data_IF_409847541262
#
_entry.id   IF_409847541262
#
_cell.length_a   1.000
_cell.length_b   1.000
_cell.length_c   1.000
_cell.angle_alpha   90.00
_cell.angle_beta   90.00
_cell.angle_gamma   90.00
#
_symmetry.space_group_name_H-M   'P 1'
#
loop_
_entity.id
_entity.type
_entity.pdbx_description
1 polymer ?
#
# COMPACT_ATOMS: atom_id res chain seq x y z
N UNK A 1 32.99 -52.10 46.37
CA UNK A 1 31.89 -51.67 45.74
C UNK A 1 31.28 -50.69 46.45
N UNK A 2 31.41 -50.07 47.84
CA UNK A 2 30.52 -49.19 48.80
C UNK A 2 30.87 -47.96 48.25
N UNK A 3 33.01 -47.38 47.85
CA UNK A 3 32.74 -46.45 47.42
C UNK A 3 32.45 -45.44 46.28
N UNK A 4 32.41 -46.68 45.38
CA UNK A 4 31.90 -45.92 44.27
C UNK A 4 30.25 -45.45 44.04
N UNK A 5 29.29 -46.02 44.66
CA UNK A 5 28.31 -45.82 44.54
C UNK A 5 28.15 -44.70 45.71
N UNK A 6 28.70 -44.38 46.52
CA UNK A 6 28.83 -43.04 47.36
C UNK A 6 29.32 -41.88 46.26
N UNK A 7 30.38 -42.02 45.90
CA UNK A 7 30.47 -40.87 44.36
C UNK A 7 29.54 -40.69 43.37
N UNK A 8 29.06 -41.76 42.92
CA UNK A 8 27.63 -41.24 41.82
C UNK A 8 26.84 -40.70 42.68
N UNK A 9 26.03 -41.04 43.80
CA UNK A 9 25.37 -40.29 44.60
C UNK A 9 25.86 -39.04 44.81
N UNK A 10 26.67 -38.53 45.01
CA UNK A 10 27.37 -37.45 45.25
C UNK A 10 27.46 -36.35 44.12
N UNK A 11 27.71 -37.33 42.62
CA UNK A 11 27.48 -36.56 41.45
C UNK A 11 25.96 -36.10 40.96
N UNK A 12 25.40 -37.18 41.18
CA UNK A 12 23.71 -36.77 40.95
C UNK A 12 23.24 -35.60 41.79
N UNK A 13 23.26 -35.85 42.87
CA UNK A 13 22.94 -34.31 43.94
C UNK A 13 23.88 -33.26 43.49
N UNK A 14 25.10 -33.06 43.04
CA UNK A 14 25.55 -32.15 42.39
C UNK A 14 24.56 -31.52 41.37
N UNK A 15 24.43 -32.29 40.65
CA UNK A 15 24.11 -32.45 38.99
C UNK A 15 22.14 -31.74 39.14
N UNK A 16 21.50 -32.55 40.34
CA UNK A 16 20.15 -31.66 40.51
C UNK A 16 20.54 -30.75 41.07
N UNK A 17 21.45 -30.42 42.25
CA UNK A 17 21.65 -28.60 42.46
C UNK A 17 21.99 -27.86 41.94
N UNK A 18 22.94 -28.02 40.83
CA UNK A 18 23.03 -27.46 39.44
C UNK A 18 22.00 -27.32 38.60
N UNK A 19 21.51 -27.85 38.33
CA UNK A 19 19.88 -27.69 37.52
C UNK A 19 19.08 -26.77 38.00
N UNK A 20 18.63 -27.07 39.37
CA UNK A 20 17.94 -26.36 39.87
C UNK A 20 18.22 -24.42 40.15
N UNK A 21 19.71 -24.44 40.31
CA UNK A 21 20.07 -23.17 40.47
C UNK A 21 20.06 -22.62 39.11
N UNK A 22 20.12 -23.43 37.65
CA UNK A 22 20.08 -22.81 36.36
C UNK A 22 18.59 -22.76 36.17
N UNK A 23 17.50 -22.89 36.76
CA UNK A 23 15.88 -23.08 36.80
C UNK A 23 15.88 -21.77 37.51
N UNK A 24 16.34 -21.74 38.84
CA UNK A 24 16.15 -20.77 39.60
C UNK A 24 16.62 -19.49 39.23
N UNK A 25 17.57 -18.94 38.39
CA UNK A 25 18.48 -17.98 37.50
C UNK A 25 17.77 -17.97 36.59
N UNK A 26 16.95 -18.64 35.50
CA UNK A 26 16.28 -18.49 34.49
C UNK A 26 14.45 -18.33 34.74
N UNK A 27 14.36 -18.53 35.90
CA UNK A 27 12.99 -18.14 36.91
C UNK A 27 12.90 -16.48 37.10
N UNK A 28 14.30 -15.90 37.95
CA UNK A 28 14.17 -14.42 37.68
C UNK A 28 14.98 -13.87 37.21
N UNK A 29 15.33 -14.60 35.84
CA UNK A 29 16.00 -13.44 34.85
C UNK A 29 14.49 -13.29 33.73
N UNK A 30 13.39 -14.27 34.18
CA UNK A 30 12.27 -14.22 33.05
C UNK A 30 11.32 -13.28 34.16
N UNK A 31 11.45 -13.47 35.60
CA UNK A 31 10.54 -11.89 36.42
C UNK A 31 11.44 -11.25 36.17
N UNK A 32 12.68 -10.66 35.71
CA UNK A 32 13.03 -9.28 35.84
C UNK A 32 13.11 -9.38 34.22
N UNK A 33 12.89 -9.76 34.04
CA UNK A 33 12.12 -9.45 32.06
C UNK A 33 10.93 -8.76 32.60
N UNK A 34 11.24 -7.39 32.84
CA UNK A 34 9.75 -6.92 33.00
C UNK A 34 9.44 -6.42 31.40
N UNK A 35 8.48 -7.45 31.58
CA UNK A 35 7.57 -6.88 30.37
C UNK A 35 6.58 -6.03 30.84
N UNK A 36 7.67 -4.89 30.60
CA UNK A 36 7.04 -3.50 31.33
C UNK A 36 5.25 -3.72 31.55
N UNK A 37 4.32 -4.01 32.44
CA UNK A 37 3.57 -3.63 33.00
C UNK A 37 3.12 -1.55 32.37
N UNK A 38 3.52 -1.31 31.14
CA UNK A 38 3.26 -0.57 30.94
C UNK A 38 1.88 -0.32 30.45
N UNK A 39 1.43 0.63 31.34
CA UNK A 39 -0.06 1.30 32.19
C UNK A 39 -1.11 0.34 30.80
N UNK A 40 -1.90 -0.93 30.98
CA UNK A 40 -3.00 -1.28 30.66
C UNK A 40 -2.49 -1.86 28.97
N UNK A 41 -1.64 -3.40 29.82
CA UNK A 41 -1.60 -4.07 28.11
C UNK A 41 -2.81 -4.58 27.67
N UNK A 42 -3.25 -4.04 27.13
CA UNK A 42 -5.10 -4.04 26.92
C UNK A 42 -4.72 -5.46 26.31
N UNK A 43 -5.57 -6.41 26.20
CA UNK A 43 -5.46 -7.96 25.87
C UNK A 43 -6.98 -7.52 25.01
N UNK A 44 -6.53 -7.24 23.47
CA UNK A 44 -7.24 -7.27 22.85
C UNK A 44 -8.19 -8.49 22.39
N UNK A 45 -8.84 -8.70 22.18
CA UNK A 45 -9.83 -10.15 21.69
C UNK A 45 -9.40 -10.60 20.42
N UNK A 46 -9.06 -9.75 19.35
CA UNK A 46 -8.48 -10.20 17.87
C UNK A 46 -7.28 -9.23 17.90
N UNK A 47 -6.76 -10.40 16.69
CA UNK A 47 -5.78 -9.63 15.79
C UNK A 47 -5.54 -9.45 14.89
N UNK A 48 -5.74 -8.37 14.16
CA UNK A 48 -5.57 -8.10 12.54
C UNK A 48 -4.48 -7.73 12.00
N UNK A 49 -3.88 -8.13 10.85
CA UNK A 49 -2.31 -8.20 10.07
C UNK A 49 -2.54 -6.99 8.74
N UNK A 50 -2.26 -5.92 8.63
CA UNK A 50 -2.23 -4.91 7.60
C UNK A 50 -0.55 -5.42 7.03
N UNK A 51 -1.09 -5.76 5.84
CA UNK A 51 0.34 -6.10 5.01
C UNK A 51 0.73 -4.84 3.79
N UNK A 52 1.25 -4.16 4.16
CA UNK A 52 1.58 -2.79 3.18
C UNK A 52 1.93 -3.48 1.80
N UNK A 53 1.88 -2.29 0.52
CA UNK A 53 2.86 -2.65 -0.33
C UNK A 53 4.40 -2.59 -0.44
N UNK A 54 4.91 -2.66 -1.33
CA UNK A 54 5.93 -2.73 -2.07
C UNK A 54 7.28 -1.55 -0.89
N UNK A 55 7.04 -0.47 -0.70
CA UNK A 55 7.84 0.55 -0.12
C UNK A 55 6.55 1.44 1.18
N UNK A 56 7.33 1.31 1.88
CA UNK A 56 6.50 2.19 3.27
C UNK A 56 6.85 4.12 2.56
N UNK A 57 5.17 4.08 2.56
CA UNK A 57 4.84 5.94 1.56
C UNK A 57 3.76 6.39 3.04
N UNK A 58 3.86 7.96 2.76
CA UNK A 58 3.21 8.13 3.92
C UNK A 58 1.88 7.54 3.69
N UNK A 59 1.42 7.26 2.60
CA UNK A 59 0.20 6.97 2.21
C UNK A 59 -0.42 5.57 3.25
N UNK A 60 0.16 4.82 3.38
CA UNK A 60 0.54 3.60 4.06
C UNK A 60 -0.15 3.77 5.86
N UNK A 61 0.99 5.11 6.06
CA UNK A 61 1.17 5.57 7.41
C UNK A 61 -0.36 6.38 8.09
N UNK A 62 -0.99 6.82 6.64
CA UNK A 62 -2.51 7.56 6.90
C UNK A 62 -3.68 6.05 6.95
N UNK A 63 -3.45 5.87 6.19
CA UNK A 63 -4.33 4.57 5.79
C UNK A 63 -4.25 3.20 7.12
N UNK A 64 -2.66 2.80 7.74
CA UNK A 64 -2.82 2.29 9.24
C UNK A 64 -3.16 3.38 10.21
N UNK A 65 -2.55 4.65 10.76
CA UNK A 65 -3.36 5.56 11.65
C UNK A 65 -4.82 5.11 11.39
N UNK A 66 -5.60 5.29 10.93
CA UNK A 66 -7.33 4.82 10.94
C UNK A 66 -7.60 3.76 10.87
N UNK A 67 -7.16 2.95 10.26
CA UNK A 67 -7.16 1.15 10.56
C UNK A 67 -6.99 1.37 12.19
N UNK A 68 -5.90 1.60 12.63
CA UNK A 68 -5.71 0.98 13.99
C UNK A 68 -6.82 2.01 14.72
N UNK A 69 -7.20 2.90 14.58
CA UNK A 69 -8.37 4.00 15.27
C UNK A 69 -9.40 2.73 15.55
N UNK A 70 -9.71 2.19 14.18
CA UNK A 70 -11.03 1.43 14.14
C UNK A 70 -10.88 -0.12 14.85
N UNK A 71 -10.01 -0.50 14.38
CA UNK A 71 -9.65 -1.72 15.23
C UNK A 71 -9.22 -1.49 16.78
N UNK A 72 -9.05 -0.63 17.44
CA UNK A 72 -9.08 -0.58 18.74
C UNK A 72 -10.26 -0.40 19.19
N UNK A 73 -11.32 0.68 18.47
CA UNK A 73 -12.66 0.27 18.77
C UNK A 73 -13.35 -0.62 18.80
N UNK A 74 -13.17 -1.40 17.99
CA UNK A 74 -13.24 -3.23 17.77
C UNK A 74 -12.50 -3.98 18.99
N UNK A 75 -12.32 -3.25 19.77
CA UNK A 75 -11.40 -4.64 20.66
C UNK A 75 -10.20 -5.60 19.69
N UNK A 76 -9.59 -4.80 18.92
CA UNK A 76 -8.55 -5.62 18.09
C UNK A 76 -7.44 -5.19 17.96
N UNK A 77 -6.30 -5.70 17.76
CA UNK A 77 -4.88 -5.30 17.79
C UNK A 77 -4.60 -5.50 16.39
N UNK A 78 -4.59 -4.47 15.76
CA UNK A 78 -3.78 -4.22 14.08
C UNK A 78 -2.02 -4.04 14.34
N UNK A 79 -1.58 -5.03 13.59
CA UNK A 79 -0.30 -5.23 13.40
C UNK A 79 0.40 -4.74 11.69
N UNK A 80 0.82 -3.39 11.90
CA UNK A 80 1.28 -3.19 10.45
C UNK A 80 2.94 -4.43 9.97
N UNK A 81 3.06 -4.85 8.85
CA UNK A 81 3.80 -5.45 8.37
C UNK A 81 4.54 -4.21 6.79
N UNK A 82 5.39 -3.64 7.43
CA UNK A 82 6.15 -3.32 5.83
C UNK A 82 7.48 -3.89 5.11
N UNK A 83 6.94 -4.33 3.64
CA UNK A 83 7.75 -5.48 3.16
C UNK A 83 9.21 -4.26 2.98
N UNK A 84 10.51 -4.09 3.32
CA UNK A 84 11.31 -3.23 3.76
C UNK A 84 12.28 -4.12 2.13
N UNK A 85 12.98 -3.02 1.86
CA UNK A 85 14.18 -3.39 0.83
C UNK A 85 15.67 -4.19 1.41
N UNK A 86 15.89 -4.22 2.81
CA UNK A 86 16.60 -5.34 3.70
C UNK A 86 16.11 -6.52 3.94
N UNK A 87 14.85 -7.12 3.98
CA UNK A 87 13.80 -7.66 3.74
C UNK A 87 14.26 -9.09 2.79
N UNK A 88 14.22 -10.28 3.30
CA UNK A 88 14.23 -11.52 2.41
C UNK A 88 12.67 -12.01 2.25
N UNK A 89 11.95 -11.03 3.06
CA UNK A 89 10.71 -11.82 2.69
C UNK A 89 9.79 -10.94 1.94
N UNK A 90 9.03 -11.57 0.95
CA UNK A 90 8.17 -10.52 -0.09
C UNK A 90 6.57 -10.02 0.73
N UNK A 91 5.97 -10.21 -0.43
CA UNK A 91 4.35 -10.06 0.49
C UNK A 91 3.56 -11.42 0.73
N UNK A 92 4.01 -12.49 -0.16
CA UNK A 92 3.60 -13.79 -0.22
C UNK A 92 4.44 -13.95 1.02
N UNK A 93 5.46 -14.19 1.56
CA UNK A 93 6.16 -14.74 2.62
C UNK A 93 5.02 -14.05 3.86
N UNK A 94 4.86 -12.98 3.97
CA UNK A 94 4.18 -12.35 5.38
C UNK A 94 2.40 -12.92 5.14
N UNK A 95 1.88 -13.18 4.05
CA UNK A 95 0.76 -13.30 3.92
C UNK A 95 1.25 -14.81 4.81
N UNK A 96 1.77 -16.03 4.40
CA UNK A 96 1.68 -17.17 4.60
C UNK A 96 2.15 -17.08 6.47
N UNK A 97 3.10 -15.87 6.96
CA UNK A 97 3.08 -15.97 7.93
C UNK A 97 1.76 -15.50 9.18
N UNK A 98 1.07 -14.71 8.34
CA UNK A 98 -0.26 -14.03 8.91
C UNK A 98 -0.97 -15.40 8.65
N UNK A 99 -1.60 -16.57 7.94
CA UNK A 99 -2.05 -17.63 7.97
C UNK A 99 -1.42 -18.83 8.95
N UNK A 100 -0.20 -18.36 8.89
CA UNK A 100 0.57 -20.04 9.90
C UNK A 100 -0.05 -19.11 11.59
N UNK A 101 0.31 -17.97 11.69
CA UNK A 101 -0.15 -17.40 12.99
C UNK A 101 -1.48 -17.27 13.52
N UNK A 102 -2.46 -17.84 12.59
CA UNK A 102 -3.80 -17.15 12.55
C UNK A 102 -4.69 -16.27 13.12
N UNK A 103 -3.80 -15.64 12.01
CA UNK A 103 -5.18 -13.93 12.97
C UNK A 103 -6.21 -13.59 12.36
N UNK A 104 -7.04 -12.98 12.68
CA UNK A 104 -8.51 -13.03 12.80
C UNK A 104 -8.78 -12.48 11.02
N UNK A 105 -7.91 -12.07 10.77
CA UNK A 105 -8.21 -11.02 9.80
C UNK A 105 -7.28 -10.28 9.12
N UNK A 106 -6.87 -10.31 7.44
CA UNK A 106 -5.69 -9.76 6.79
C UNK A 106 -6.30 -8.50 5.62
N UNK A 107 -5.57 -7.41 5.93
CA UNK A 107 -5.77 -6.26 5.34
C UNK A 107 -4.44 -6.11 4.56
N UNK A 108 -4.89 -6.15 2.67
CA UNK A 108 -3.71 -5.93 2.03
C UNK A 108 -3.86 -5.61 0.80
N UNK A 109 -2.61 -4.99 0.39
CA UNK A 109 -2.61 -4.49 -1.50
C UNK A 109 -2.64 -5.73 -2.18
N UNK A 110 -3.71 -5.98 -3.14
CA UNK A 110 -3.53 -6.85 -3.92
C UNK A 110 -2.47 -6.88 -5.18
N UNK A 111 -1.30 -8.06 -5.02
CA UNK A 111 -0.46 -7.80 -6.70
C UNK A 111 -1.17 -8.63 -7.40
N UNK A 112 -2.29 -9.20 -7.61
CA UNK A 112 -2.87 -9.76 -8.76
C UNK A 112 -2.20 -11.74 -9.22
N UNK A 113 -0.72 -11.65 -8.51
CA UNK A 113 -0.22 -12.90 -8.42
C UNK A 113 -1.09 -14.16 -8.67
N UNK A 114 -0.88 -15.07 -9.13
CA UNK A 114 -1.70 -16.45 -9.03
C UNK A 114 -1.13 -16.96 -8.21
N UNK A 115 0.35 -16.78 -7.08
CA UNK A 115 0.61 -17.12 -5.68
C UNK A 115 -0.74 -16.34 -4.70
N UNK A 116 -0.86 -15.10 -4.41
CA UNK A 116 -1.31 -14.17 -3.80
C UNK A 116 -2.94 -15.15 -3.93
N UNK A 117 -3.09 -15.70 -5.25
CA UNK A 117 -4.64 -16.22 -5.00
C UNK A 117 -4.73 -17.06 -4.89
N UNK A 118 -3.93 -18.16 -4.77
CA UNK A 118 -3.71 -19.48 -4.04
C UNK A 118 -3.51 -18.96 -2.18
N UNK A 119 -2.72 -18.17 -1.85
CA UNK A 119 -2.39 -17.56 -0.62
C UNK A 119 -3.88 -17.20 0.20
N UNK A 120 -4.79 -16.38 -0.20
CA UNK A 120 -5.87 -15.94 -0.21
C UNK A 120 -6.94 -17.38 0.27
N UNK A 121 -7.23 -17.95 -1.31
CA UNK A 121 -7.82 -19.36 -1.04
C UNK A 121 -7.48 -19.84 0.51
N UNK A 122 -6.04 -20.00 0.84
CA UNK A 122 -5.62 -21.18 1.97
C UNK A 122 -5.97 -19.99 3.00
N UNK A 123 -5.89 -18.82 3.23
CA UNK A 123 -6.52 -17.84 4.34
C UNK A 123 -7.78 -18.81 4.75
N UNK A 124 -8.74 -18.16 2.91
CA UNK A 124 -9.79 -18.06 3.30
C UNK A 124 -10.58 -19.79 3.96
N UNK A 125 -9.75 -20.84 3.43
CA UNK A 125 -9.94 -22.47 4.00
C UNK A 125 -9.45 -22.45 5.24
N UNK A 126 -8.93 -21.44 6.19
CA UNK A 126 -8.25 -21.59 6.97
C UNK A 126 -9.63 -20.54 8.56
N UNK A 127 -10.01 -19.93 7.80
CA UNK A 127 -11.45 -19.24 8.14
C UNK A 127 -10.69 -17.95 8.58
N UNK A 128 -9.76 -17.60 8.01
CA UNK A 128 -9.21 -16.21 8.00
C UNK A 128 -9.21 -15.26 6.87
N UNK A 129 -10.50 -14.09 7.14
CA UNK A 129 -10.92 -13.01 5.84
C UNK A 129 -9.93 -12.06 5.66
N UNK A 130 -9.79 -11.96 4.48
CA UNK A 130 -9.01 -11.03 3.58
C UNK A 130 -9.75 -10.15 2.86
N UNK A 131 -9.56 -8.92 3.24
CA UNK A 131 -9.67 -7.36 2.71
C UNK A 131 -8.59 -7.09 1.44
N UNK A 132 -9.04 -6.60 0.61
CA UNK A 132 -8.14 -5.78 -0.28
C UNK A 132 -7.89 -4.16 -0.43
N UNK A 133 -7.40 -3.50 -0.38
CA UNK A 133 -7.22 -2.20 0.00
C UNK A 133 -6.40 -1.82 -1.43
N UNK A 134 -6.93 -0.38 -2.11
CA UNK A 134 -6.30 0.21 -2.92
C UNK A 134 -6.35 -0.35 -4.31
N UNK A 135 -5.94 -1.65 -4.81
CA UNK A 135 -5.87 -2.38 -6.04
C UNK A 135 -6.50 -3.81 -5.40
N UNK A 136 -7.31 -4.22 -6.28
CA UNK A 136 -8.46 -5.34 -6.03
C UNK A 136 -8.21 -6.49 -7.25
N UNK A 137 -8.47 -7.99 -6.74
CA UNK A 137 -8.02 -9.10 -7.46
C UNK A 137 -9.29 -9.89 -7.18
N UNK A 138 -10.42 -9.58 -8.18
CA UNK A 138 -11.60 -10.16 -8.19
C UNK A 138 -12.35 -11.42 -8.14
N UNK A 139 -10.95 -12.13 -8.76
CA UNK A 139 -11.03 -13.36 -9.09
C UNK A 139 -10.15 -14.14 -7.77
N UNK A 140 -9.82 -13.43 -6.76
CA UNK A 140 -9.55 -14.16 -5.39
C UNK A 140 -10.61 -14.43 -4.41
N UNK A 141 -10.14 -15.11 -3.55
CA UNK A 141 -11.25 -15.81 -2.25
C UNK A 141 -11.45 -14.14 -1.49
N UNK A 142 -10.85 -12.97 -1.63
CA UNK A 142 -11.25 -12.24 -0.99
C UNK A 142 -12.41 -11.88 -0.06
N UNK A 143 -12.65 -11.19 0.85
CA UNK A 143 -14.38 -10.61 1.19
C UNK A 143 -14.87 -9.75 0.95
N UNK A 144 -14.29 -9.05 0.79
CA UNK A 144 -14.17 -7.43 0.47
C UNK A 144 -12.76 -6.67 -0.36
N UNK A 145 -13.23 -6.03 -1.26
CA UNK A 145 -11.97 -4.70 -1.50
C UNK A 145 -12.78 -3.02 -1.20
N UNK A 146 -11.54 -2.22 -0.88
CA UNK A 146 -11.82 -0.76 -0.23
C UNK A 146 -11.13 -0.29 -1.17
N UNK A 147 -11.59 0.59 -1.76
CA UNK A 147 -10.90 1.31 -2.74
C UNK A 147 -11.68 2.39 -3.84
N UNK A 148 -11.59 2.59 -4.64
CA UNK A 148 -11.89 3.37 -6.22
C UNK A 148 -11.82 1.79 -7.31
N UNK A 149 -12.93 1.65 -8.11
CA UNK A 149 -13.01 0.70 -8.53
C UNK A 149 -12.07 1.09 -10.19
N UNK A 150 -11.57 0.55 -11.16
CA UNK A 150 -10.97 1.14 -12.07
C UNK A 150 -11.90 2.35 -13.33
N UNK A 151 -13.14 2.11 -13.19
CA UNK A 151 -13.54 2.88 -13.90
C UNK A 151 -13.82 4.37 -13.00
N UNK A 152 -13.84 4.37 -11.70
CA UNK A 152 -13.93 5.53 -10.88
C UNK A 152 -12.87 6.49 -11.27
N UNK A 153 -11.59 5.53 -11.05
CA UNK A 153 -10.22 6.37 -11.06
C UNK A 153 -9.80 6.78 -12.66
N UNK A 154 -10.33 6.18 -13.79
CA UNK A 154 -9.98 6.17 -14.98
C UNK A 154 -10.80 7.18 -15.06
N UNK A 155 -12.04 7.61 -14.55
CA UNK A 155 -13.35 8.74 -14.82
C UNK A 155 -12.33 9.92 -14.36
N UNK A 156 -11.76 9.54 -12.97
CA UNK A 156 -10.61 10.95 -12.43
C UNK A 156 -9.75 11.15 -13.46
N UNK A 157 -9.19 10.32 -13.57
CA UNK A 157 -7.87 10.75 -14.47
C UNK A 157 -8.68 11.47 -16.11
N UNK A 158 -9.33 10.68 -16.60
CA UNK A 158 -10.32 11.77 -18.15
C UNK A 158 -10.16 13.16 -17.63
N UNK A 159 -10.78 13.55 -16.43
CA UNK A 159 -11.43 14.55 -16.46
C UNK A 159 -10.07 15.78 -16.53
N UNK A 160 -9.26 14.92 -15.67
CA UNK A 160 -7.54 16.23 -15.29
C UNK A 160 -7.60 16.06 -16.93
N UNK A 161 -7.17 14.83 -17.53
CA UNK A 161 -6.45 15.02 -18.91
C UNK A 161 -7.20 15.82 -20.05
N UNK A 162 -8.55 16.08 -20.12
CA UNK A 162 -9.38 17.12 -20.71
C UNK A 162 -8.90 18.05 -20.55
N UNK A 163 -8.68 18.85 -19.23
CA UNK A 163 -8.34 19.99 -18.57
C UNK A 163 -7.52 20.77 -19.59
N UNK A 164 -6.28 19.77 -20.05
CA UNK A 164 -4.97 19.89 -20.53
C UNK A 164 -4.92 19.38 -22.08
N UNK A 165 -6.07 19.15 -22.62
CA UNK A 165 -5.79 19.23 -23.99
C UNK A 165 -5.88 20.10 -25.08
N UNK A 166 -5.35 20.32 -25.84
CA UNK A 166 -4.83 21.76 -26.76
C UNK A 166 -5.85 21.85 -27.71
N UNK A 167 -6.55 22.73 -28.27
CA UNK A 167 -6.98 23.38 -29.35
C UNK A 167 -6.13 22.93 -30.74
N UNK A 168 -6.84 22.13 -31.53
CA UNK A 168 -5.75 21.87 -33.03
C UNK A 168 -4.84 21.76 -32.84
N UNK A 169 -4.21 20.97 -31.24
CA UNK A 169 -3.28 20.48 -32.05
C UNK A 169 -3.12 18.86 -31.27
N UNK A 170 -2.34 17.96 -31.44
CA UNK A 170 -2.36 15.91 -31.03
C UNK A 170 -2.17 16.62 -29.70
N UNK A 171 -2.51 16.38 -28.79
CA UNK A 171 -1.92 16.20 -27.52
C UNK A 171 -1.54 14.39 -27.14
N UNK A 172 0.16 14.53 -26.93
CA UNK A 172 0.68 13.03 -25.90
C UNK A 172 0.57 12.98 -24.71
N UNK A 173 -0.29 11.37 -24.56
CA UNK A 173 -0.83 11.24 -23.08
C UNK A 173 -0.12 10.17 -23.22
N UNK A 174 1.25 9.84 -21.69
CA UNK A 174 1.62 8.58 -21.89
C UNK A 174 1.96 8.38 -20.02
N UNK A 175 0.55 7.09 -19.68
CA UNK A 175 -0.03 6.60 -18.59
C UNK A 175 1.22 5.93 -18.35
N UNK A 176 1.99 6.18 -17.03
CA UNK A 176 3.26 5.68 -16.18
C UNK A 176 2.35 5.10 -15.34
N UNK A 177 2.64 3.68 -14.97
CA UNK A 177 2.55 2.46 -14.21
C UNK A 177 3.35 1.57 -14.13
N UNK A 178 3.52 1.19 -11.94
CA UNK A 178 4.10 0.42 -11.85
C UNK A 178 3.75 -0.76 -12.31
N UNK A 179 4.72 -2.01 -13.08
CA UNK A 179 4.72 -3.31 -13.11
C UNK A 179 3.90 -4.27 -11.69
N UNK A 180 4.13 -3.73 -10.68
CA UNK A 180 4.06 -4.88 -10.00
C UNK A 180 2.68 -4.91 -9.44
N UNK A 181 2.00 -4.16 -10.11
CA UNK A 181 0.53 -4.00 -10.23
C UNK A 181 0.00 -4.30 -11.75
N UNK A 182 0.51 -5.28 -12.31
CA UNK A 182 0.35 -5.84 -13.46
C UNK A 182 -1.26 -6.79 -13.23
N UNK A 183 -1.99 -6.30 -12.77
CA UNK A 183 -3.47 -6.64 -12.73
C UNK A 183 -3.81 -5.83 -14.04
N UNK A 184 -4.94 -7.35 -14.22
CA UNK A 184 -6.15 -7.04 -15.23
C UNK A 184 -6.37 -5.22 -14.83
N UNK A 185 -6.84 -4.68 -13.50
CA UNK A 185 -7.21 -3.34 -13.55
C UNK A 185 -6.41 -2.14 -13.85
N UNK A 186 -4.78 -2.21 -14.29
CA UNK A 186 -4.00 -1.00 -14.62
C UNK A 186 -4.67 -0.96 -16.20
N UNK A 187 -4.62 -2.31 -16.42
CA UNK A 187 -5.33 -2.39 -18.07
C UNK A 187 -6.54 -1.59 -18.36
N UNK A 188 -7.72 -1.99 -17.26
CA UNK A 188 -8.71 -1.51 -17.43
C UNK A 188 -9.12 -0.06 -17.12
N UNK A 189 -8.00 0.38 -16.29
CA UNK A 189 -8.18 1.95 -16.10
C UNK A 189 -7.56 2.45 -17.46
N UNK A 190 -6.55 2.05 -18.58
CA UNK A 190 -5.92 2.40 -19.04
C UNK A 190 -7.03 2.64 -20.38
N UNK A 191 -7.52 1.65 -20.51
CA UNK A 191 -9.13 1.23 -21.52
C UNK A 191 -9.76 2.52 -21.39
N UNK A 192 -10.35 2.40 -20.03
CA UNK A 192 -11.08 3.42 -19.77
C UNK A 192 -10.89 4.87 -19.61
N UNK A 193 -9.87 5.24 -19.33
CA UNK A 193 -9.09 6.47 -19.91
C UNK A 193 -9.51 6.80 -21.08
N UNK A 194 -8.78 5.97 -22.16
CA UNK A 194 -8.85 6.00 -23.52
C UNK A 194 -10.42 6.41 -24.11
N UNK A 195 -11.42 5.05 -23.67
CA UNK A 195 -12.51 5.29 -24.16
C UNK A 195 -13.57 6.33 -23.59
N UNK A 196 -12.95 6.77 -22.65
CA UNK A 196 -13.61 8.14 -22.20
C UNK A 196 -13.33 9.67 -22.61
N UNK A 197 -11.80 9.76 -22.80
CA UNK A 197 -11.21 11.02 -23.86
C UNK A 197 -11.70 10.83 -25.47
N UNK A 198 -12.20 9.48 -25.54
CA UNK A 198 -12.28 9.70 -27.26
C UNK A 198 -14.04 9.98 -27.11
N UNK A 199 -15.04 9.79 -26.18
CA UNK A 199 -15.86 10.15 -25.93
C UNK A 199 -16.32 11.52 -25.38
N UNK A 200 -15.44 11.96 -24.95
CA UNK A 200 -15.74 13.40 -23.98
C UNK A 200 -14.42 14.57 -25.21
N UNK A 201 -13.74 14.21 -25.73
CA UNK A 201 -12.82 15.55 -26.21
C UNK A 201 -13.62 16.05 -27.31
N UNK A 202 -13.64 17.32 -27.74
CA UNK A 202 -14.47 18.06 -28.23
C UNK A 202 -13.88 17.54 -30.14
N UNK A 203 -13.90 18.10 -31.18
CA UNK A 203 -14.32 17.23 -32.58
C UNK A 203 -12.68 18.10 -32.72
N UNK A 204 -12.30 19.03 -32.12
CA UNK A 204 -11.23 19.99 -32.97
C UNK A 204 -9.53 19.63 -32.04
N UNK A 205 -10.24 18.76 -30.92
CA UNK A 205 -8.81 17.99 -30.19
C UNK A 205 -8.70 16.73 -30.52
N UNK A 206 -7.66 16.17 -30.87
CA UNK A 206 -6.93 15.22 -30.63
C UNK A 206 -5.72 14.84 -30.16
N UNK A 207 -6.08 13.53 -29.42
CA UNK A 207 -5.20 12.54 -28.69
C UNK A 207 -4.57 11.05 -28.64
N UNK A 208 -3.72 11.58 -28.12
CA UNK A 208 -2.74 10.04 -28.42
C UNK A 208 -2.31 9.64 -27.40
N UNK A 209 -2.70 8.46 -26.83
CA UNK A 209 -2.51 7.93 -25.77
C UNK A 209 -1.30 6.73 -25.23
N UNK A 210 -0.57 6.78 -24.70
CA UNK A 210 0.25 5.71 -24.72
C UNK A 210 0.21 4.82 -23.28
N UNK A 211 0.53 4.15 -22.68
CA UNK A 211 1.07 3.36 -21.68
C UNK A 211 2.29 2.93 -21.79
N UNK A 212 3.10 3.11 -20.53
CA UNK A 212 4.33 2.21 -20.17
C UNK A 212 3.98 1.50 -18.59
N UNK A 213 4.73 0.75 -18.55
CA UNK A 213 4.82 -0.07 -17.21
C UNK A 213 5.99 0.04 -16.60
N UNK A 214 6.44 0.41 -15.44
CA UNK A 214 7.75 0.44 -15.24
C UNK A 214 7.75 -0.96 -14.16
N UNK A 215 9.00 -1.39 -14.63
CA UNK A 215 9.15 -2.42 -14.46
C UNK A 215 10.35 -2.84 -13.17
N UNK A 216 9.83 -2.06 -11.89
CA UNK A 216 10.78 -1.18 -10.75
C UNK A 216 10.81 -2.47 -9.50
N UNK A 217 11.72 -2.79 -8.85
CA UNK A 217 11.33 -3.35 -7.53
C UNK A 217 12.05 -2.88 -6.51
N UNK A 218 11.96 -1.38 -6.94
CA UNK A 218 12.51 -0.34 -5.90
C UNK A 218 12.43 1.00 -6.57
N UNK A 219 12.45 1.80 -5.94
CA UNK A 219 12.51 3.54 -5.97
C UNK A 219 13.20 3.69 -7.10
N UNK A 220 14.01 3.26 -6.45
CA UNK A 220 15.76 3.18 -7.97
C UNK A 220 15.62 3.14 -8.57
N UNK A 221 15.26 2.04 -9.16
CA UNK A 221 14.53 1.67 -10.15
C UNK A 221 14.02 2.33 -11.14
N UNK A 222 13.06 2.69 -10.57
CA UNK A 222 11.65 3.49 -11.33
C UNK A 222 12.14 4.88 -11.53
N UNK A 223 12.74 6.01 -10.35
CA UNK A 223 14.14 6.65 -10.57
C UNK A 223 15.05 7.17 -11.95
N UNK A 224 15.90 5.74 -12.25
CA UNK A 224 16.65 5.35 -13.37
C UNK A 224 15.56 5.19 -14.80
N UNK A 225 14.10 4.35 -14.39
CA UNK A 225 13.17 4.13 -15.41
C UNK A 225 12.93 6.34 -16.24
N UNK A 226 12.26 6.92 -14.93
CA UNK A 226 11.94 7.82 -15.55
C UNK A 226 13.01 9.11 -16.17
N UNK A 227 14.08 9.42 -15.45
CA UNK A 227 15.28 9.46 -15.99
C UNK A 227 14.94 9.11 -17.58
N UNK A 228 15.36 7.70 -17.56
CA UNK A 228 15.53 7.55 -19.13
C UNK A 228 14.65 8.10 -20.30
N UNK A 229 13.41 8.35 -20.02
CA UNK A 229 12.02 9.05 -20.54
C UNK A 229 12.82 10.48 -20.80
N UNK A 230 13.67 11.15 -19.83
CA UNK A 230 13.78 12.71 -20.21
C UNK A 230 15.31 12.63 -21.55
N UNK A 231 15.73 11.80 -21.27
CA UNK A 231 17.11 11.23 -21.78
C UNK A 231 16.82 10.68 -23.23
N UNK A 232 16.02 9.78 -23.37
CA UNK A 232 15.90 9.44 -24.82
C UNK A 232 15.37 9.56 -25.53
N UNK A 233 14.08 9.91 -25.21
CA UNK A 233 13.17 10.85 -26.26
C UNK A 233 13.33 11.89 -26.69
N UNK A 234 13.41 12.33 -28.10
CA UNK A 234 13.27 13.54 -28.92
C UNK A 234 12.25 14.36 -28.53
N UNK A 235 11.23 13.32 -28.39
CA UNK A 235 9.96 14.91 -28.10
C UNK A 235 9.70 13.76 -27.06
N UNK A 236 8.94 14.74 -25.76
CA UNK A 236 8.66 14.15 -24.38
C UNK A 236 6.71 14.28 -24.54
N UNK A 237 6.17 13.83 -24.40
CA UNK A 237 4.78 13.63 -24.45
C UNK A 237 4.60 15.11 -23.77
N UNK A 238 3.24 15.13 -24.03
CA UNK A 238 2.96 16.84 -23.47
C UNK A 238 2.23 16.64 -21.93
N UNK A 239 1.57 15.40 -22.00
CA UNK A 239 0.88 14.71 -20.78
C UNK A 239 1.40 13.81 -19.94
N UNK A 240 2.06 13.66 -18.83
CA UNK A 240 2.52 12.67 -18.19
C UNK A 240 1.03 12.24 -17.03
N UNK A 241 0.61 10.88 -16.88
CA UNK A 241 -0.24 10.16 -16.01
C UNK A 241 0.81 9.62 -15.41
N UNK A 242 0.74 9.88 -13.94
CA UNK A 242 1.50 9.05 -13.13
C UNK A 242 0.26 8.32 -12.09
N UNK A 243 0.31 6.91 -12.33
CA UNK A 243 -0.70 6.28 -11.47
C UNK A 243 -0.03 5.60 -9.83
N UNK A 244 0.83 6.14 -9.82
CA UNK A 244 1.30 5.69 -8.43
C UNK A 244 2.58 7.21 -7.90
N UNK A 245 2.36 7.14 -6.21
CA UNK A 245 3.13 8.45 -5.83
C UNK A 245 4.86 8.43 -5.79
N UNK A 246 5.06 6.99 -5.96
CA UNK A 246 6.65 7.09 -5.93
C UNK A 246 7.07 7.69 -7.38
N UNK A 247 6.68 7.50 -8.59
CA UNK A 247 6.36 7.32 -10.09
C UNK A 247 6.17 9.75 -10.05
N UNK A 248 4.88 9.77 -9.36
CA UNK A 248 4.96 11.04 -9.36
C UNK A 248 5.97 11.94 -8.82
N UNK A 249 6.54 11.60 -7.88
CA UNK A 249 7.85 12.33 -6.76
C UNK A 249 8.82 12.17 -8.24
N UNK A 250 9.35 11.07 -8.56
CA UNK A 250 10.19 10.70 -9.59
C UNK A 250 10.20 11.71 -11.20
N UNK A 251 9.23 11.95 -11.78
CA UNK A 251 8.51 12.59 -12.40
C UNK A 251 8.61 13.77 -12.15
N UNK A 252 8.27 14.41 -10.88
CA UNK A 252 8.53 16.05 -10.56
C UNK A 252 9.94 15.91 -10.39
N UNK A 253 10.71 15.49 -9.93
CA UNK A 253 12.31 15.44 -9.64
C UNK A 253 12.43 15.49 -11.20
N UNK A 254 12.60 14.86 -12.23
CA UNK A 254 13.43 14.70 -13.25
C UNK A 254 12.74 15.88 -14.08
N UNK A 255 11.71 16.71 -14.15
CA UNK A 255 11.10 17.97 -15.09
C UNK A 255 11.65 19.03 -14.66
N UNK A 256 12.26 18.90 -13.05
CA UNK A 256 13.20 20.27 -12.53
C UNK A 256 14.79 19.86 -13.41
N UNK A 257 15.31 18.72 -12.93
CA UNK A 257 16.39 18.57 -13.15
C UNK A 257 16.97 18.35 -14.85
N UNK A 258 16.01 18.40 -15.90
CA UNK A 258 16.03 18.24 -16.96
C UNK A 258 15.18 19.44 -17.67
N UNK A 259 14.97 20.39 -16.59
CA UNK A 259 14.48 22.02 -17.34
C UNK A 259 13.12 21.77 -17.97
N UNK A 260 12.29 20.70 -18.23
CA UNK A 260 11.29 20.36 -18.43
C UNK A 260 9.63 21.21 -18.26
N UNK A 261 10.01 21.99 -16.75
CA UNK A 261 9.36 22.45 -16.52
C UNK A 261 8.28 23.44 -16.93
N UNK A 262 6.61 23.24 -17.14
CA UNK A 262 6.20 24.01 -18.33
C UNK A 262 5.90 23.53 -19.70
N UNK A 263 6.89 22.49 -20.56
CA UNK A 263 6.83 21.78 -21.18
C UNK A 263 6.19 20.61 -21.04
N UNK A 264 5.79 20.26 -20.19
CA UNK A 264 5.15 18.74 -19.62
C UNK A 264 4.34 19.21 -18.68
N UNK A 265 2.68 18.71 -19.00
CA UNK A 265 1.99 18.60 -17.79
C UNK A 265 1.94 17.32 -17.32
N UNK A 266 1.15 17.48 -16.11
CA UNK A 266 1.81 16.40 -14.60
C UNK A 266 0.34 16.15 -14.38
N UNK A 267 -0.14 14.87 -14.39
CA UNK A 267 -1.37 14.55 -13.14
C UNK A 267 -0.89 13.46 -13.06
N UNK A 268 -0.67 13.80 -11.45
CA UNK A 268 -0.09 12.68 -10.47
C UNK A 268 -1.41 12.00 -9.84
N UNK A 269 -0.56 11.39 -8.79
CA UNK A 269 -1.46 10.32 -7.69
C UNK A 269 -1.03 10.96 -6.52
N UNK A 270 -1.77 10.83 -5.60
CA UNK A 270 -1.58 11.16 -3.89
C UNK A 270 -1.09 12.71 -3.62
N UNK A 271 -0.62 12.48 -1.96
CA UNK A 271 -0.15 14.39 -1.90
C UNK A 271 0.70 14.25 -0.83
N UNK A 272 1.91 13.70 -0.97
CA UNK A 272 3.20 13.68 -0.72
C UNK A 272 3.71 15.36 -0.25
N UNK A 273 4.34 15.92 0.84
CA UNK A 273 4.76 16.93 0.63
C UNK A 273 5.82 17.27 -0.49
N UNK A 274 6.40 16.30 -1.56
CA UNK A 274 6.92 16.47 -2.42
C UNK A 274 5.72 16.97 -3.55
N UNK A 275 4.54 15.92 -3.68
CA UNK A 275 3.71 16.32 -4.75
C UNK A 275 3.17 17.71 -4.31
N UNK A 276 2.37 17.91 -3.11
CA UNK A 276 2.20 19.16 -3.01
C UNK A 276 2.75 20.52 -2.86
N UNK A 277 4.15 20.70 -2.99
CA UNK A 277 4.73 21.75 -3.32
C UNK A 277 5.48 21.79 -5.04
N UNK A 278 4.93 20.60 -5.39
CA UNK A 278 5.11 20.77 -7.01
C UNK A 278 3.55 21.23 -8.26
N UNK A 279 2.87 20.90 -6.93
CA UNK A 279 1.55 21.59 -7.43
C UNK A 279 1.20 22.78 -7.17
N UNK A 280 1.99 22.94 -5.94
CA UNK A 280 1.97 24.72 -5.00
C UNK A 280 2.85 25.66 -6.46
N UNK A 281 3.76 24.70 -6.89
CA UNK A 281 4.52 25.46 -7.67
C UNK A 281 4.11 25.45 -9.19
N UNK A 282 3.14 24.51 -9.38
CA UNK A 282 2.55 25.10 -11.00
C UNK A 282 3.55 24.19 -11.67
N UNK A 283 4.37 22.87 -10.75
CA UNK A 283 5.11 21.81 -12.06
C UNK A 283 4.35 20.59 -12.43
N UNK A 284 3.44 20.21 -11.39
CA UNK A 284 2.72 19.42 -11.44
C UNK A 284 1.06 20.02 -11.25
N UNK A 285 0.63 19.47 -12.70
CA UNK A 285 -0.92 20.33 -12.86
C UNK A 285 -2.00 19.85 -11.81
N UNK A 286 -2.18 18.91 -11.29
CA UNK A 286 -3.19 17.85 -10.38
C UNK A 286 -2.71 16.98 -10.02
N UNK A 287 -3.24 16.22 -8.65
CA UNK A 287 -2.97 14.64 -8.28
C UNK A 287 -4.10 14.38 -7.55
N UNK A 288 -4.50 13.16 -8.19
CA UNK A 288 -5.60 12.58 -7.89
C UNK A 288 -5.57 11.48 -6.45
N UNK A 289 -6.13 12.60 -5.26
CA UNK A 289 -5.97 11.71 -3.61
C UNK A 289 -7.08 10.94 -3.49
N UNK A 290 -6.94 9.63 -2.84
CA UNK A 290 -8.29 8.74 -2.39
C UNK A 290 -8.14 9.55 -0.84
N UNK A 291 -9.77 9.01 -0.46
CA UNK A 291 -9.65 8.76 1.41
C UNK A 291 -9.23 8.10 1.72
N UNK A 292 -7.88 8.37 2.62
CA UNK A 292 -7.40 7.31 3.11
C UNK A 292 -7.70 6.44 4.29
N UNK A 293 -8.08 7.75 5.41
CA UNK A 293 -9.07 7.60 6.51
C UNK A 293 -10.59 6.57 6.27
N UNK A 294 -11.12 6.51 5.26
CA UNK A 294 -12.22 5.36 4.64
C UNK A 294 -11.75 4.24 4.32
N UNK A 295 -10.49 4.41 3.12
CA UNK A 295 -9.26 2.89 3.41
C UNK A 295 -9.37 2.44 4.42
N UNK A 296 -8.76 2.80 5.17
CA UNK A 296 -8.28 1.95 6.48
C UNK A 296 -9.63 1.56 7.21
N UNK A 297 -10.57 2.44 7.71
CA UNK A 297 -11.50 2.68 8.25
C UNK A 297 -12.43 1.53 7.81
N UNK A 298 -12.54 1.36 6.64
CA UNK A 298 -14.00 0.62 5.90
C UNK A 298 -12.85 -1.11 5.66
N UNK A 299 -11.72 -0.82 5.63
CA UNK A 299 -10.63 -2.47 5.79
C UNK A 299 -11.56 -3.21 7.30
N UNK A 300 -11.11 -2.24 8.15
CA UNK A 300 -11.36 -2.64 9.83
C UNK A 300 -12.64 -3.24 10.12
N UNK A 301 -13.81 -2.16 9.36
CA UNK A 301 -15.26 -2.51 9.06
C UNK A 301 -15.87 -3.78 8.56
N UNK A 302 -14.68 -4.23 7.20
CA UNK A 302 -15.22 -4.91 6.58
C UNK A 302 -15.02 -6.61 7.52
N UNK A 303 -13.79 -6.01 7.63
CA UNK A 303 -13.36 -7.56 8.99
C UNK A 303 -14.56 -7.78 9.73
N UNK A 304 -14.89 -6.52 10.84
CA UNK A 304 -16.15 -6.77 11.91
C UNK A 304 -17.23 -7.55 11.34
N UNK A 305 -17.59 -6.61 10.18
CA UNK A 305 -18.57 -7.17 9.32
C UNK A 305 -18.68 -8.66 9.14
N UNK A 306 -17.62 -8.96 8.69
CA UNK A 306 -17.86 -10.50 7.94
C UNK A 306 -17.47 -11.68 10.09
N UNK A 307 -16.68 -10.93 10.71
CA UNK A 307 -16.82 -11.45 11.68
C UNK A 307 -18.08 -11.94 12.59
N UNK A 308 -18.61 -11.00 12.35
CA UNK A 308 -19.73 -10.37 13.46
C UNK A 308 -21.39 -11.49 12.99
N UNK A 309 -21.15 -11.00 11.33
CA UNK A 309 -22.72 -11.82 10.50
C UNK A 309 -22.19 -12.37 9.50
N UNK A 310 -21.27 -13.16 9.66
CA UNK A 310 -21.03 -14.55 8.27
C UNK A 310 -20.61 -13.92 6.88
N UNK A 311 -20.66 -12.14 6.96
CA UNK A 311 -20.87 -11.56 5.65
C UNK A 311 -20.36 -10.42 5.27
N UNK A 312 -19.70 -9.35 4.47
CA UNK A 312 -19.88 -8.04 4.46
C UNK A 312 -20.29 -7.79 2.59
N UNK A 313 -20.16 -6.45 2.81
CA UNK A 313 -20.37 -5.77 1.31
C UNK A 313 -18.99 -6.61 0.65
N UNK A 314 -19.23 -6.72 -0.38
CA UNK A 314 -17.94 -7.26 -1.66
C UNK A 314 -17.00 -5.72 -1.72
N UNK A 315 -17.79 -4.58 -1.91
CA UNK A 315 -16.71 -3.69 -2.06
C UNK A 315 -17.40 -2.78 -1.41
N UNK A 316 -16.26 -1.95 -0.94
CA UNK A 316 -16.43 -0.39 -0.09
C UNK A 316 -15.97 1.00 -1.22
N UNK A 317 -16.52 1.64 -1.95
CA UNK A 317 -15.61 2.92 -2.17
C UNK A 317 -15.73 3.74 -1.51
N UNK A 318 -14.71 4.30 -1.57
CA UNK A 318 -13.70 6.03 -0.52
C UNK A 318 -13.76 6.83 -1.53
N UNK A 319 -13.73 8.21 -0.85
CA UNK A 319 -13.78 9.30 -1.43
C UNK A 319 -12.70 9.55 -2.51
N UNK A 320 -12.63 10.28 -3.10
CA UNK A 320 -11.40 11.29 -4.23
C UNK A 320 -11.50 12.31 -3.92
N UNK A 321 -10.65 13.01 -4.08
CA UNK A 321 -10.26 14.57 -4.08
C UNK A 321 -8.88 14.71 -5.27
N UNK A 322 -9.25 15.60 -6.59
CA UNK A 322 -8.54 16.27 -7.17
C UNK A 322 -7.47 17.29 -5.97
N UNK A 323 -6.72 17.45 -5.91
CA UNK A 323 -5.56 18.72 -5.62
C UNK A 323 -5.14 19.33 -6.96
N UNK A 324 -5.36 20.61 -6.44
CA UNK A 324 -4.48 21.51 -7.74
C UNK A 324 -4.37 22.84 -6.94
N UNK A 325 -3.88 23.47 -7.62
CA UNK A 325 -2.94 24.88 -7.52
C UNK A 325 -3.83 25.85 -6.82
N UNK A 326 -5.04 25.88 -6.70
CA UNK A 326 -6.47 26.40 -6.17
C UNK A 326 -6.51 26.20 -4.44
N UNK A 327 -6.67 24.99 -4.27
CA UNK A 327 -6.56 24.39 -2.86
C UNK A 327 -5.73 23.18 -2.27
N UNK A 328 -4.76 23.38 -2.84
CA UNK A 328 -3.70 22.53 -1.97
C UNK A 328 -3.09 22.96 -0.94
N UNK A 329 -3.38 24.23 -0.42
CA UNK A 329 -3.46 24.89 0.80
C UNK A 329 -4.00 24.01 1.93
N UNK A 330 -5.14 23.44 1.52
CA UNK A 330 -6.11 22.70 2.50
C UNK A 330 -5.39 21.22 2.88
N UNK A 331 -4.31 20.73 1.87
CA UNK A 331 -3.74 19.38 2.20
C UNK A 331 -2.40 19.39 2.95
N UNK A 332 -1.78 20.88 3.30
CA UNK A 332 -1.00 20.92 4.06
C UNK A 332 -1.24 20.50 5.36
N UNK A 333 -0.53 19.77 6.31
CA UNK A 333 -0.42 20.28 7.61
C UNK A 333 0.11 21.25 8.05
N UNK A 334 -0.44 21.97 8.88
CA UNK A 334 0.30 23.25 9.35
C UNK A 334 1.80 22.60 10.51
N UNK A 335 2.51 22.74 9.73
CA UNK A 335 4.24 22.19 10.72
C UNK A 335 3.54 23.01 12.18
N UNK A 336 3.67 22.33 13.15
CA UNK A 336 4.19 22.66 13.90
C UNK A 336 5.30 22.12 14.55
#
# INVERSE_FOLDING_TARGET
MKKSTLTVFFIIVGCMLFLSGIWIYFQKKLDQVDLGEGEGASSYAKHYLMIAGAENTLMWDSIYESASQAAKDADAYLELIEPGHDSNYNQADYLRIGIASQVDGIILEADGSDEEQELIQEASDADIPVVTVLTDDSSSARISFVGLNSYQLGNAYTEQILGLLKEHENTQVLLLANSQSKTQETNLIYYQIKKELEEKKKDYQTVTISEYNIDSSSGFDTEEFVRDIFVSEENLPDVLVCMDEVVTECVYQALVDYNQVGNVDVVGFYYSDVILDGISKGIISSAIALDMDEIGRYSVNALEEFSSLGHTSNYYSVGQHVIIRSNVGAYRTEGN
#
